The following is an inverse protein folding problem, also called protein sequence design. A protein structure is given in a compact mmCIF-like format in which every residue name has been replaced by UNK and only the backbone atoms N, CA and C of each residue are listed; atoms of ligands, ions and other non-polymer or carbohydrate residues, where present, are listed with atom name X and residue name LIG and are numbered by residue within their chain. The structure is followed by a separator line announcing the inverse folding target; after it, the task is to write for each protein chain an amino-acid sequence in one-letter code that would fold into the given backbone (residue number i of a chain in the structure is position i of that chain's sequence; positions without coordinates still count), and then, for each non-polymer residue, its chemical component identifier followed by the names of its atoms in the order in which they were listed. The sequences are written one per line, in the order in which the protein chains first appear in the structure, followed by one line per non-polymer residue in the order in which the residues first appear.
data_IF_145053613511
#
_entry.id   IF_145053613511
#
_cell.length_a   1.000
_cell.length_b   1.000
_cell.length_c   1.000
_cell.angle_alpha   90.00
_cell.angle_beta   90.00
_cell.angle_gamma   90.00
#
_symmetry.space_group_name_H-M   'P 1'
#
loop_
_entity.id
_entity.type
_entity.pdbx_description
1 polymer ?
#
# COMPACT_ATOMS: atom_id res chain seq x y z
N UNK A 1 -16.91 -4.05 25.89
CA UNK A 1 -17.20 -4.89 25.29
C UNK A 1 -17.73 -4.22 23.80
N UNK A 2 -17.42 -3.67 22.90
CA UNK A 2 -17.95 -3.03 21.99
C UNK A 2 -18.21 -4.30 20.96
N UNK A 3 -19.75 -4.74 20.34
CA UNK A 3 -19.99 -6.21 19.44
C UNK A 3 -19.61 -5.34 18.25
N UNK A 4 -17.78 -6.16 17.41
CA UNK A 4 -17.73 -6.09 16.42
C UNK A 4 -18.83 -6.01 15.11
N UNK A 5 -19.22 -5.14 14.92
CA UNK A 5 -20.53 -4.90 13.74
C UNK A 5 -19.79 -5.33 12.82
N UNK A 6 -20.03 -7.09 12.59
CA UNK A 6 -19.90 -7.66 11.09
C UNK A 6 -20.62 -7.21 10.17
N UNK A 7 -19.98 -6.53 8.86
CA UNK A 7 -20.39 -5.88 7.87
C UNK A 7 -20.55 -6.71 6.53
N UNK A 8 -21.62 -7.39 6.43
CA UNK A 8 -21.69 -8.39 5.41
C UNK A 8 -21.52 -8.39 4.03
N UNK A 9 -21.74 -6.77 3.68
CA UNK A 9 -21.45 -6.47 2.46
C UNK A 9 -19.89 -6.12 1.95
N UNK A 10 -19.25 -6.40 2.92
CA UNK A 10 -17.68 -6.09 2.64
C UNK A 10 -16.76 -7.62 1.78
N UNK A 11 -17.66 -8.93 2.48
CA UNK A 11 -17.51 -10.14 1.67
C UNK A 11 -17.75 -9.94 0.39
N UNK A 12 -18.56 -9.53 -0.02
CA UNK A 12 -19.39 -9.35 -1.57
C UNK A 12 -18.74 -8.67 -2.24
N UNK A 13 -18.57 -7.47 -1.95
CA UNK A 13 -17.03 -6.74 -2.74
C UNK A 13 -15.51 -7.33 -2.74
N UNK A 14 -15.09 -7.82 -1.53
CA UNK A 14 -13.75 -8.40 -1.77
C UNK A 14 -13.34 -9.20 -2.98
N UNK A 15 -13.97 -10.06 -3.21
CA UNK A 15 -13.90 -11.24 -4.76
C UNK A 15 -13.61 -10.75 -5.58
N UNK A 16 -14.73 -9.61 -6.28
CA UNK A 16 -14.86 -8.61 -7.57
C UNK A 16 -13.97 -7.68 -7.35
N UNK A 17 -13.25 -7.44 -6.05
CA UNK A 17 -12.25 -6.18 -6.14
C UNK A 17 -11.49 -7.25 -6.65
N UNK A 18 -10.60 -8.19 -5.72
CA UNK A 18 -9.14 -9.03 -6.05
C UNK A 18 -9.37 -9.59 -8.00
N UNK A 19 -10.66 -9.50 -7.85
CA UNK A 19 -10.50 -9.93 -9.37
C UNK A 19 -10.35 -8.84 -10.80
N UNK A 20 -10.85 -7.66 -10.46
CA UNK A 20 -10.53 -6.48 -11.17
C UNK A 20 -8.89 -5.87 -11.28
N UNK A 21 -8.27 -5.87 -9.59
CA UNK A 21 -7.01 -6.43 -9.58
C UNK A 21 -6.14 -6.98 -10.29
N UNK A 22 -6.67 -8.10 -10.30
CA UNK A 22 -5.97 -9.58 -10.69
C UNK A 22 -6.28 -9.39 -12.81
N UNK A 23 -7.17 -8.87 -13.12
CA UNK A 23 -7.35 -8.41 -14.49
C UNK A 23 -6.81 -7.57 -15.22
N UNK A 24 -6.31 -6.57 -14.39
CA UNK A 24 -5.38 -5.31 -14.68
C UNK A 24 -4.17 -5.95 -14.49
N UNK A 25 -3.98 -6.69 -13.38
CA UNK A 25 -2.27 -6.73 -13.51
C UNK A 25 -2.26 -8.27 -14.59
N UNK A 26 -2.54 -9.15 -15.04
CA UNK A 26 -2.51 -9.57 -16.15
C UNK A 26 -2.42 -8.74 -17.57
N UNK A 27 -3.18 -7.51 -17.52
CA UNK A 27 -3.33 -6.65 -18.90
C UNK A 27 -2.02 -5.84 -18.92
N UNK A 28 -1.14 -5.66 -17.85
CA UNK A 28 0.12 -4.96 -17.31
C UNK A 28 0.95 -5.60 -16.22
N UNK A 29 1.65 -6.59 -16.57
CA UNK A 29 2.15 -7.48 -15.73
C UNK A 29 3.82 -6.75 -15.10
N UNK A 30 3.99 -5.64 -16.37
CA UNK A 30 5.39 -5.49 -15.56
C UNK A 30 5.28 -4.03 -15.96
N UNK A 31 4.61 -2.83 -14.65
CA UNK A 31 4.90 -1.38 -15.17
C UNK A 31 5.81 -0.87 -14.82
N UNK A 32 6.03 -0.33 -16.19
CA UNK A 32 7.22 0.33 -16.24
C UNK A 32 8.01 1.48 -14.94
N UNK A 33 8.73 1.98 -14.82
CA UNK A 33 9.75 2.93 -13.85
C UNK A 33 8.31 4.39 -14.07
N UNK A 34 8.16 4.89 -14.78
CA UNK A 34 7.50 6.24 -14.53
C UNK A 34 6.20 5.70 -14.03
N UNK A 35 5.30 4.69 -14.20
CA UNK A 35 4.22 4.45 -13.79
C UNK A 35 4.16 4.11 -12.48
N UNK A 36 5.12 3.35 -11.85
CA UNK A 36 5.11 2.52 -10.39
C UNK A 36 5.56 4.32 -9.78
N UNK A 37 6.33 5.22 -10.37
CA UNK A 37 6.80 6.55 -9.64
C UNK A 37 5.34 7.51 -9.25
N UNK A 38 4.74 7.49 -10.66
CA UNK A 38 3.76 7.94 -10.56
C UNK A 38 2.89 7.71 -9.40
N UNK A 39 2.70 6.30 -9.62
CA UNK A 39 1.31 5.70 -8.05
C UNK A 39 2.21 6.20 -6.55
N UNK A 40 3.53 6.58 -6.92
CA UNK A 40 4.45 6.53 -5.80
C UNK A 40 3.77 7.85 -5.30
N UNK A 41 4.43 8.84 -6.08
CA UNK A 41 3.92 10.20 -6.11
C UNK A 41 2.25 10.52 -5.89
N UNK A 42 1.28 10.01 -6.72
CA UNK A 42 0.25 10.27 -5.92
C UNK A 42 -0.16 9.71 -4.44
N UNK A 43 0.52 8.71 -3.71
CA UNK A 43 0.59 8.11 -2.30
C UNK A 43 0.74 8.94 -1.67
N UNK A 44 2.24 9.60 -2.06
CA UNK A 44 2.71 10.51 -1.29
C UNK A 44 1.82 12.20 -0.99
N UNK A 45 1.58 12.40 -2.43
CA UNK A 45 0.49 13.66 -1.82
C UNK A 45 -0.39 13.99 -1.60
N UNK A 46 -1.29 12.55 -1.46
CA UNK A 46 -2.01 11.84 -1.00
C UNK A 46 -2.75 12.40 0.47
N UNK A 47 -0.94 11.52 1.12
CA UNK A 47 -0.58 11.54 2.60
C UNK A 47 -0.41 13.18 2.86
N UNK A 48 0.39 14.10 2.45
CA UNK A 48 0.68 15.18 2.52
C UNK A 48 -0.44 16.24 2.50
N UNK A 49 -1.57 15.93 1.74
CA UNK A 49 -2.41 16.92 1.57
C UNK A 49 -3.47 16.46 2.58
N UNK A 50 -3.35 15.17 3.42
CA UNK A 50 -4.18 14.69 4.39
C UNK A 50 -3.79 15.00 6.60
N UNK A 51 -2.38 15.09 6.02
CA UNK A 51 -1.77 15.19 7.47
C UNK A 51 -2.35 15.38 8.47
N UNK A 52 -3.10 16.67 8.77
CA UNK A 52 -3.72 17.36 9.72
C UNK A 52 -5.24 16.42 9.51
N UNK A 53 -5.84 15.82 9.22
CA UNK A 53 -6.92 15.07 9.25
C UNK A 53 -6.72 13.49 9.64
N UNK A 54 -5.29 13.40 9.58
CA UNK A 54 -4.81 12.03 9.65
C UNK A 54 -4.54 12.38 11.38
N UNK A 55 -3.82 13.22 11.51
CA UNK A 55 -3.91 13.51 13.13
C UNK A 55 -4.90 13.32 14.17
N UNK A 56 -5.98 14.29 13.93
CA UNK A 56 -7.36 14.31 13.82
C UNK A 56 -8.16 12.75 14.34
N UNK A 57 -8.31 12.08 13.29
CA UNK A 57 -8.79 11.23 13.16
C UNK A 57 -8.86 10.13 14.26
N UNK A 58 -6.97 9.86 14.05
CA UNK A 58 -6.16 9.10 14.87
C UNK A 58 -6.36 9.63 16.08
N UNK A 59 -6.24 10.98 17.08
CA UNK A 59 -6.53 11.50 18.39
C UNK A 59 -8.18 10.46 18.85
N UNK A 60 -9.01 11.23 17.63
CA UNK A 60 -10.62 10.69 17.79
C UNK A 60 -10.76 9.19 17.99
N UNK A 61 -9.65 8.00 17.44
CA UNK A 61 -9.80 6.85 17.29
C UNK A 61 -8.80 6.45 18.89
N UNK A 62 -8.22 6.90 19.08
CA UNK A 62 -7.72 6.33 20.35
C UNK A 62 -7.90 7.13 21.77
N UNK A 63 -9.05 8.02 21.64
CA UNK A 63 -9.57 8.92 23.02
C UNK A 63 -8.71 10.00 23.30
N UNK A 64 -7.96 10.82 22.51
CA UNK A 64 -6.99 11.89 22.68
C UNK A 64 -5.01 11.09 22.51
N UNK A 65 -4.85 10.54 21.51
CA UNK A 65 -3.78 10.31 20.79
C UNK A 65 -2.86 11.47 20.94
N UNK A 66 -1.63 11.64 21.58
CA UNK A 66 -0.80 13.13 21.19
C UNK A 66 -0.78 13.58 19.82
N UNK A 67 -1.15 14.57 19.31
CA UNK A 67 -0.41 14.99 17.93
C UNK A 67 0.45 15.10 17.53
N UNK A 68 1.78 15.06 18.55
CA UNK A 68 3.24 15.60 18.31
C UNK A 68 3.22 14.09 17.45
N UNK A 69 2.85 13.18 18.64
CA UNK A 69 3.35 11.56 18.72
C UNK A 69 2.45 10.90 17.19
N UNK A 70 1.42 11.50 16.84
CA UNK A 70 0.89 11.08 15.69
C UNK A 70 1.94 11.23 14.38
N UNK A 71 2.17 12.99 14.19
CA UNK A 71 2.90 13.45 13.39
C UNK A 71 3.83 13.06 13.10
N UNK A 72 4.53 13.03 14.06
CA UNK A 72 6.58 11.92 14.37
C UNK A 72 6.65 10.54 13.75
N UNK A 73 5.79 9.95 14.65
CA UNK A 73 6.33 8.54 14.31
C UNK A 73 5.20 7.53 13.53
N UNK A 74 4.06 8.00 13.24
CA UNK A 74 2.87 7.54 12.02
C UNK A 74 3.06 8.52 10.36
N UNK A 75 2.99 10.06 10.57
CA UNK A 75 2.65 10.28 9.37
C UNK A 75 4.14 11.16 8.99
N UNK A 76 5.23 11.12 9.81
CA UNK A 76 6.55 11.82 8.76
C UNK A 76 7.23 10.84 8.65
N UNK A 77 7.16 9.39 9.62
CA UNK A 77 8.26 8.47 8.75
C UNK A 77 7.82 7.62 7.79
N UNK A 78 6.31 7.81 7.73
CA UNK A 78 5.27 7.68 6.20
C UNK A 78 5.96 8.03 5.19
N UNK A 79 5.75 9.35 5.08
CA UNK A 79 6.27 10.27 4.06
C UNK A 79 8.15 10.07 3.60
N UNK A 80 8.49 9.93 4.80
CA UNK A 80 10.13 9.43 4.44
C UNK A 80 10.50 8.54 3.96
N UNK A 81 9.75 7.70 4.08
CA UNK A 81 9.60 6.11 3.42
C UNK A 81 9.27 5.94 2.06
N UNK A 82 7.91 6.96 2.28
CA UNK A 82 7.84 6.51 0.17
C UNK A 82 8.58 7.49 -0.27
N UNK A 83 9.25 8.91 0.23
CA UNK A 83 10.47 9.31 -0.48
C UNK A 83 11.85 8.41 -0.51
N UNK A 84 11.72 7.55 0.15
CA UNK A 84 13.09 6.62 -0.13
C UNK A 84 12.50 5.90 -0.47
N UNK A 85 11.71 5.37 -0.92
CA UNK A 85 11.25 4.03 -2.24
C UNK A 85 11.44 5.30 -3.49
N UNK A 86 10.56 5.83 -3.80
CA UNK A 86 10.52 6.97 -5.04
C UNK A 86 11.98 7.05 -5.38
N UNK A 87 12.81 7.83 -4.59
CA UNK A 87 14.31 7.76 -4.87
C UNK A 87 15.42 6.43 -5.05
N UNK A 88 14.84 5.25 -4.72
CA UNK A 88 15.49 4.12 -4.89
C UNK A 88 14.70 3.50 -6.10
N UNK A 89 14.01 3.45 -6.46
CA UNK A 89 12.80 2.67 -7.04
C UNK A 89 13.46 2.40 -8.46
N UNK A 90 14.12 3.41 -9.73
CA UNK A 90 14.85 2.97 -10.65
C UNK A 90 16.09 2.20 -10.22
N UNK A 91 16.67 2.05 -9.13
CA UNK A 91 18.08 1.33 -8.47
C UNK A 91 17.34 -0.07 -8.54
N UNK A 92 16.10 -0.60 -7.83
CA UNK A 92 15.83 -1.55 -7.45
C UNK A 92 15.13 -2.49 -8.68
N UNK A 93 14.94 -1.64 -10.08
CA UNK A 93 14.65 -2.38 -11.12
C UNK A 93 15.34 -2.52 -11.56
N UNK A 94 16.89 -2.59 -11.78
CA UNK A 94 17.66 -3.44 -12.14
C UNK A 94 17.81 -4.21 -12.35
N UNK A 95 17.88 -4.95 -13.76
CA UNK A 95 18.42 -6.28 -13.99
C UNK A 95 19.82 -6.51 -13.65
N UNK A 96 19.96 -7.37 -12.85
CA UNK A 96 21.49 -7.85 -12.27
C UNK A 96 22.07 -9.38 -12.92
N UNK A 97 22.95 -9.06 -13.24
CA UNK A 97 23.71 -9.95 -14.31
C UNK A 97 24.69 -10.73 -13.30
N UNK A 98 24.69 -12.23 -13.02
CA UNK A 98 25.49 -13.17 -12.02
C UNK A 98 26.28 -14.11 -12.47
N UNK A 99 27.07 -14.43 -12.20
CA UNK A 99 28.24 -15.09 -12.58
C UNK A 99 27.84 -16.55 -13.01
N UNK A 100 28.19 -17.16 -14.33
CA UNK A 100 28.09 -18.96 -14.26
C UNK A 100 29.56 -19.67 -14.17
N UNK A 101 29.52 -20.58 -13.67
CA UNK A 101 30.05 -21.59 -13.55
C UNK A 101 30.85 -21.98 -15.35
N UNK A 102 32.35 -22.24 -15.46
CA UNK A 102 32.92 -22.52 -16.71
C UNK A 102 32.56 -23.02 -17.34
N UNK A 103 32.04 -24.46 -16.70
CA UNK A 103 31.10 -25.27 -17.62
C UNK A 103 29.92 -25.20 -17.89
N UNK A 104 28.93 -23.92 -18.10
CA UNK A 104 27.78 -23.42 -17.96
C UNK A 104 28.03 -22.50 -19.22
N UNK A 105 29.27 -21.97 -19.65
CA UNK A 105 29.73 -20.91 -20.77
C UNK A 105 29.62 -21.43 -22.12
N UNK A 106 29.04 -20.86 -23.26
CA UNK A 106 28.26 -19.35 -23.06
C UNK A 106 26.99 -19.00 -22.61
N UNK A 107 26.78 -19.58 -21.45
CA UNK A 107 25.26 -19.22 -20.86
C UNK A 107 26.08 -17.95 -19.57
N UNK A 108 24.20 -17.00 -19.84
CA UNK A 108 24.28 -16.20 -19.04
C UNK A 108 22.96 -15.83 -18.00
N UNK A 109 22.94 -15.98 -16.74
CA UNK A 109 22.28 -15.38 -15.61
C UNK A 109 21.54 -14.34 -15.04
N UNK A 110 20.58 -13.81 -15.42
CA UNK A 110 20.14 -12.68 -14.72
C UNK A 110 19.27 -12.97 -13.47
N UNK A 111 19.22 -11.55 -13.01
CA UNK A 111 18.08 -11.46 -11.35
C UNK A 111 17.50 -10.38 -12.30
N UNK A 112 15.54 -10.78 -12.76
CA UNK A 112 14.92 -9.90 -13.02
C UNK A 112 13.94 -9.38 -12.05
N UNK A 113 13.99 -8.35 -10.92
CA UNK A 113 12.37 -8.27 -10.48
C UNK A 113 11.53 -8.21 -11.16
N UNK A 114 10.27 -9.19 -10.46
CA UNK A 114 9.39 -9.01 -11.36
C UNK A 114 8.15 -8.75 -10.40
N UNK A 115 7.19 -8.07 -10.42
CA UNK A 115 6.07 -7.98 -9.17
C UNK A 115 5.18 -9.26 -9.12
N UNK A 116 4.53 -9.48 -7.99
CA UNK A 116 3.98 -10.93 -7.33
C UNK A 116 2.64 -11.27 -8.33
N UNK A 117 2.00 -9.96 -8.24
CA UNK A 117 0.25 -9.46 -8.87
C UNK A 117 -0.25 -9.22 -8.52
N UNK A 118 -1.30 -9.12 -7.53
CA UNK A 118 -2.39 -8.20 -6.22
C UNK A 118 -1.39 -8.67 -4.97
N UNK A 119 -1.28 -7.97 -4.17
CA UNK A 119 -0.65 -7.50 -2.78
C UNK A 119 -1.70 -7.61 -1.99
N UNK A 120 -2.16 -8.66 -0.99
CA UNK A 120 -3.36 -7.68 0.29
C UNK A 120 -2.14 -7.35 1.84
N UNK A 121 -2.80 -6.48 1.82
CA UNK A 121 -2.09 -5.90 3.19
C UNK A 121 -3.75 -5.93 4.20
N UNK A 122 -2.71 -6.59 5.28
CA UNK A 122 -3.49 -6.47 6.49
C UNK A 122 -3.26 -5.47 7.53
N UNK A 123 -3.50 -4.42 8.00
CA UNK A 123 -2.67 -3.62 8.92
C UNK A 123 -3.43 -3.67 10.49
N UNK A 124 -2.34 -3.51 11.35
CA UNK A 124 -2.56 -2.86 12.87
C UNK A 124 -3.35 -1.89 12.95
N UNK A 125 -3.95 -1.92 14.29
CA UNK A 125 -4.25 0.08 15.13
C UNK A 125 -3.02 0.63 15.47
N UNK A 126 -1.79 0.00 15.83
CA UNK A 126 -1.62 0.76 16.93
C UNK A 126 -0.77 2.12 16.20
N UNK A 127 0.13 1.83 14.93
CA UNK A 127 0.52 3.25 13.88
C UNK A 127 -0.35 2.88 12.56
N UNK A 128 -1.39 3.16 12.91
CA UNK A 128 -2.73 3.13 11.56
C UNK A 128 -2.24 3.11 10.02
N UNK A 129 -1.41 4.55 9.94
CA UNK A 129 -1.09 5.21 8.88
C UNK A 129 0.67 4.77 8.33
N UNK A 130 1.18 4.83 8.98
CA UNK A 130 2.39 3.75 9.05
C UNK A 130 2.33 2.43 8.55
N UNK A 131 1.77 1.36 9.22
CA UNK A 131 2.07 -0.05 9.20
C UNK A 131 0.99 -0.45 7.76
N UNK A 132 -0.22 0.44 7.57
CA UNK A 132 -1.02 0.84 6.21
C UNK A 132 -0.55 0.94 4.88
N UNK A 133 0.49 2.44 5.01
CA UNK A 133 0.92 3.16 3.59
C UNK A 133 2.41 2.64 2.95
N UNK A 134 3.22 2.27 4.34
CA UNK A 134 4.45 1.72 3.79
C UNK A 134 4.50 0.81 3.32
N UNK A 135 4.16 -0.68 3.43
CA UNK A 135 3.67 -2.02 2.68
C UNK A 135 3.53 -2.00 1.64
N UNK A 136 1.91 -0.83 1.13
CA UNK A 136 1.64 -0.18 0.25
C UNK A 136 2.42 0.13 -0.32
N UNK A 137 2.89 1.39 -0.53
CA UNK A 137 3.85 1.41 -1.17
C UNK A 137 5.19 1.00 -1.63
N UNK A 138 5.56 -0.09 -0.76
CA UNK A 138 6.60 -1.25 -0.69
C UNK A 138 5.76 -1.97 -2.17
N UNK A 139 4.78 -2.37 -2.35
CA UNK A 139 4.02 -3.07 -3.01
C UNK A 139 3.99 -2.51 -4.74
N UNK A 140 3.68 -1.18 -4.55
CA UNK A 140 3.56 -0.47 -5.55
C UNK A 140 4.33 -0.28 -6.11
N UNK A 141 5.63 -0.28 -5.30
CA UNK A 141 7.22 0.05 -5.80
C UNK A 141 7.73 -1.32 -6.59
N UNK A 142 7.33 -2.07 -6.13
CA UNK A 142 7.52 -3.80 -6.62
C UNK A 142 6.64 -3.84 -7.82
N UNK A 143 5.55 -2.70 -8.20
CA UNK A 143 5.01 -3.09 -9.35
C UNK A 143 3.71 -3.80 -8.76
N UNK A 144 3.04 -4.21 -8.10
CA UNK A 144 2.02 -4.84 -7.72
C UNK A 144 1.07 -3.58 -7.70
N UNK A 145 -0.12 -4.51 -7.69
CA UNK A 145 -1.56 -4.19 -7.36
C UNK A 145 -2.05 -4.24 -5.65
N UNK A 146 -2.29 -3.82 -5.15
CA UNK A 146 -2.73 -3.82 -3.83
C UNK A 146 -4.31 -3.55 -3.30
N UNK A 147 -4.26 -4.15 -2.57
CA UNK A 147 -5.77 -4.67 -1.74
C UNK A 147 -5.36 -4.45 -0.46
N UNK A 148 -5.35 -3.16 0.48
CA UNK A 148 -5.44 -3.16 2.48
C UNK A 148 -6.39 -2.95 2.69
N UNK A 149 -6.64 -3.90 3.86
CA UNK A 149 -8.00 -4.26 4.97
C UNK A 149 -7.07 -3.36 6.30
N UNK A 150 -7.88 -2.05 6.46
CA UNK A 150 -6.96 -1.29 7.37
C UNK A 150 -7.98 -1.92 8.90
N UNK A 151 -7.45 -1.70 10.17
CA UNK A 151 -7.66 -2.31 11.24
C UNK A 151 -9.16 -1.73 11.45
N UNK A 152 -10.36 -2.23 12.01
CA UNK A 152 -11.39 -2.02 12.73
C UNK A 152 -11.34 -1.18 13.67
N UNK A 153 -10.33 -0.93 14.82
CA UNK A 153 -10.30 -0.72 15.45
C UNK A 153 -9.98 0.76 15.92
N UNK A 154 -9.65 1.34 13.97
CA UNK A 154 -9.44 2.65 13.93
C UNK A 154 -10.53 3.02 12.73
N UNK A 155 -11.46 3.11 12.78
CA UNK A 155 -12.35 2.92 12.43
C UNK A 155 -12.76 5.11 11.28
N UNK A 156 -12.27 5.72 12.27
CA UNK A 156 -11.92 7.19 11.26
C UNK A 156 -10.86 7.24 10.59
N UNK A 157 -9.58 6.66 11.30
CA UNK A 157 -8.36 6.92 10.39
C UNK A 157 -8.57 5.79 8.61
N UNK A 158 -9.41 4.75 8.96
CA UNK A 158 -9.55 3.90 8.00
C UNK A 158 -10.50 4.35 6.92
N UNK A 159 -11.39 5.42 7.26
CA UNK A 159 -12.32 5.92 6.12
C UNK A 159 -11.53 7.17 5.62
N UNK A 160 -10.19 7.74 5.88
CA UNK A 160 -9.75 8.40 5.99
C UNK A 160 -8.65 8.03 4.71
N UNK A 161 -8.09 6.50 4.90
CA UNK A 161 -7.60 5.70 4.05
C UNK A 161 -8.35 5.42 2.88
N UNK A 162 -9.42 5.07 3.17
CA UNK A 162 -10.37 4.60 1.77
C UNK A 162 -10.38 6.13 1.06
N UNK A 163 -10.75 7.12 1.87
CA UNK A 163 -10.86 8.40 0.67
C UNK A 163 -9.82 8.70 -0.12
N UNK A 164 -8.51 8.80 0.72
CA UNK A 164 -7.38 9.12 0.13
C UNK A 164 -6.79 7.75 -1.23
N UNK A 165 -7.24 6.65 -1.22
CA UNK A 165 -7.06 5.69 -2.36
C UNK A 165 -8.06 5.73 -3.45
N UNK A 166 -9.47 6.32 -3.12
CA UNK A 166 -10.42 6.32 -4.08
C UNK A 166 -10.24 7.66 -5.18
N UNK A 167 -9.32 8.81 -4.63
CA UNK A 167 -9.30 10.09 -4.98
C UNK A 167 -7.87 10.16 -5.62
N UNK A 168 -6.57 9.27 -5.37
CA UNK A 168 -5.47 9.45 -5.80
C UNK A 168 -5.25 7.94 -6.99
N UNK A 169 -6.05 7.01 -6.75
CA UNK A 169 -6.10 6.03 -7.32
C UNK A 169 -7.21 5.50 -8.24
N UNK A 170 -7.38 4.99 -9.56
CA UNK A 170 -8.25 3.99 -9.78
C UNK A 170 -8.30 2.48 -8.70
N UNK A 171 -9.99 2.06 -9.26
CA UNK A 171 -10.26 0.98 -8.38
C UNK A 171 -9.15 -0.54 -8.65
N UNK A 172 -8.93 -0.69 -9.59
CA UNK A 172 -7.74 -1.67 -10.67
C UNK A 172 -6.22 -1.24 -10.32
N UNK A 173 -6.10 -0.41 -9.39
CA UNK A 173 -4.69 0.30 -8.99
C UNK A 173 -4.17 -0.29 -7.36
N UNK A 174 -5.76 0.13 -6.73
CA UNK A 174 -4.82 0.28 -5.07
C UNK A 174 -7.09 0.17 -4.80
N UNK A 175 -6.91 -0.88 -3.85
CA UNK A 175 -8.13 -1.06 -3.19
C UNK A 175 -8.49 -1.04 -1.68
N UNK A 176 -8.76 -0.46 -1.06
CA UNK A 176 -9.23 -0.56 0.23
C UNK A 176 -10.46 -1.13 0.64
N UNK A 177 -10.90 -2.06 1.43
CA UNK A 177 -11.64 -3.05 1.79
C UNK A 177 -11.92 -2.78 3.83
N UNK A 178 -12.77 -2.01 3.86
CA UNK A 178 -13.08 -2.14 5.51
C UNK A 178 -13.94 -3.29 5.72
N UNK A 179 -13.89 -3.03 7.23
CA UNK A 179 -14.35 -4.44 7.86
C UNK A 179 -13.49 -5.15 8.93
N UNK A 180 -14.07 -6.01 9.73
CA UNK A 180 -13.86 -6.69 10.94
C UNK A 180 -13.02 -8.29 10.97
N UNK A 181 -13.02 -8.96 11.44
CA UNK A 181 -11.98 -10.61 10.99
C UNK A 181 -12.90 -11.53 10.10
N UNK A 182 -14.31 -11.04 9.83
CA UNK A 182 -15.31 -11.45 8.64
C UNK A 182 -14.58 -11.74 7.02
N UNK A 183 -13.84 -10.27 7.22
CA UNK A 183 -13.75 -9.91 5.60
C UNK A 183 -12.23 -10.92 5.00
#
# INVERSE_FOLDING_TARGET
MNEIQENPGSLEKLKPGFDQLREAHLADPMPGLETRRDRLQRLLKGLEEREEAFIQAISKDFGQRSAFETANYDITVTLADIKYQIRNLARWMQIRKRSVPLHLMPGKARIVPQPLGVVGVISPWNFPVFLSLSPVAGAIAAGNRVMLKPSEWTPKTSRLLAGLASEAFEPDEFAIFEGGIAV
#
